data_IF_889069747071
#
_entry.id   IF_889069747071
#
_cell.length_a   1.000
_cell.length_b   1.000
_cell.length_c   1.000
_cell.angle_alpha   90.00
_cell.angle_beta   90.00
_cell.angle_gamma   90.00
#
_symmetry.space_group_name_H-M   'P 1'
#
loop_
_entity.id
_entity.type
_entity.pdbx_description
1 polymer ?
#
# COMPACT_ATOMS: atom_id res chain seq x y z
N UNK A 1 -12.57 0.59 -7.65
CA UNK A 1 -12.23 0.66 -6.53
C UNK A 1 -12.67 0.63 -5.36
N UNK A 2 -12.78 0.29 -4.09
CA UNK A 2 -13.67 0.11 -2.68
C UNK A 2 -12.28 0.79 -1.81
N UNK A 3 -13.31 1.74 -1.20
CA UNK A 3 -12.30 2.62 0.16
C UNK A 3 -12.14 1.51 1.01
N UNK A 4 -11.05 1.48 2.33
CA UNK A 4 -11.20 0.92 3.47
C UNK A 4 -12.46 1.61 4.37
N UNK A 5 -12.88 0.33 4.61
CA UNK A 5 -14.10 0.59 5.52
C UNK A 5 -13.55 1.09 7.28
N UNK A 6 -12.47 2.32 7.33
CA UNK A 6 -12.06 2.18 8.58
C UNK A 6 -13.48 3.17 10.31
N UNK A 7 -13.11 1.95 11.01
CA UNK A 7 -13.85 2.85 12.35
C UNK A 7 -13.36 4.64 12.08
N UNK A 8 -14.70 5.06 13.13
CA UNK A 8 -14.65 6.81 13.50
C UNK A 8 -13.07 6.69 14.06
N UNK A 9 -12.27 7.78 14.08
CA UNK A 9 -11.60 8.02 14.60
C UNK A 9 -11.47 8.40 15.88
N UNK A 10 -10.33 7.94 16.85
CA UNK A 10 -9.13 7.76 16.42
C UNK A 10 -8.27 6.85 15.83
N UNK A 11 -7.92 6.91 15.18
CA UNK A 11 -6.77 6.13 14.56
C UNK A 11 -5.74 6.44 13.14
N UNK A 12 -4.78 5.58 13.30
CA UNK A 12 -3.25 6.11 12.58
C UNK A 12 -3.34 5.81 11.17
N UNK A 13 -2.92 6.39 10.16
CA UNK A 13 -3.12 6.23 8.92
C UNK A 13 -1.37 6.53 8.89
N UNK A 14 -0.62 5.43 8.04
CA UNK A 14 0.44 5.30 7.66
C UNK A 14 0.45 5.24 6.12
N UNK A 15 1.03 6.10 5.89
CA UNK A 15 1.82 6.53 4.06
C UNK A 15 2.79 7.17 3.75
N UNK A 16 2.94 6.15 2.74
CA UNK A 16 4.05 5.67 1.92
C UNK A 16 3.76 6.33 0.66
N UNK A 17 5.08 7.11 0.19
CA UNK A 17 5.14 7.61 -1.01
C UNK A 17 6.17 7.04 -1.56
N UNK A 18 6.05 6.38 -3.29
CA UNK A 18 7.14 5.71 -3.83
C UNK A 18 7.62 6.24 -4.95
N UNK A 19 8.51 6.47 -5.68
CA UNK A 19 9.07 6.60 -7.30
C UNK A 19 9.59 5.74 -7.80
N UNK A 20 8.83 4.85 -8.73
CA UNK A 20 9.95 3.99 -9.11
C UNK A 20 10.31 4.50 -11.00
N UNK A 21 11.60 4.12 -10.68
CA UNK A 21 12.36 4.59 -12.00
C UNK A 21 12.91 3.24 -12.95
N UNK A 22 12.10 3.15 -13.48
CA UNK A 22 11.68 1.82 -14.98
C UNK A 22 12.66 0.61 -14.62
N UNK A 23 11.33 -0.45 -13.85
CA UNK A 23 12.17 -1.55 -14.09
C UNK A 23 11.33 -3.03 -13.90
N UNK A 24 11.40 -3.32 -14.97
CA UNK A 24 10.21 -4.38 -15.34
C UNK A 24 10.65 -5.99 -14.61
N UNK A 25 12.16 -5.79 -13.79
CA UNK A 25 12.71 -7.26 -13.13
C UNK A 25 13.23 -6.96 -11.90
N UNK A 26 12.65 -6.23 -11.30
CA UNK A 26 13.62 -5.42 -9.42
C UNK A 26 13.15 -6.94 -8.49
N UNK A 27 11.74 -7.78 -8.85
CA UNK A 27 11.20 -8.25 -7.52
C UNK A 27 10.30 -7.65 -6.96
N UNK A 28 10.31 -6.35 -7.30
CA UNK A 28 9.62 -5.17 -6.61
C UNK A 28 8.07 -5.49 -6.02
N UNK A 29 7.43 -6.19 -7.46
CA UNK A 29 5.61 -6.32 -7.75
C UNK A 29 5.57 -7.76 -6.25
N UNK A 30 6.36 -8.80 -6.79
CA UNK A 30 6.67 -9.98 -5.81
C UNK A 30 6.53 -9.61 -4.46
N UNK A 31 7.96 -8.43 -4.02
CA UNK A 31 7.65 -8.57 -2.68
C UNK A 31 6.54 -6.97 -1.79
N UNK A 32 6.00 -6.47 -2.87
CA UNK A 32 4.85 -5.66 -2.77
C UNK A 32 3.48 -6.60 -2.31
N UNK A 33 3.25 -7.32 -3.17
CA UNK A 33 2.41 -8.52 -2.60
C UNK A 33 2.64 -9.41 -1.33
N UNK A 34 3.73 -9.66 -1.26
CA UNK A 34 4.29 -10.36 0.14
C UNK A 34 4.02 -9.24 1.54
N UNK A 35 4.37 -7.89 0.75
CA UNK A 35 3.92 -6.90 2.40
C UNK A 35 2.35 -6.96 2.66
N UNK A 36 1.84 -6.65 1.83
CA UNK A 36 0.44 -6.54 1.04
C UNK A 36 -0.45 -7.98 2.14
N UNK A 37 -0.39 -9.23 1.68
CA UNK A 37 -0.49 -10.32 2.47
C UNK A 37 0.18 -10.18 3.93
N UNK A 38 1.04 -9.79 4.07
CA UNK A 38 1.88 -9.93 5.98
C UNK A 38 0.54 -8.90 6.32
N UNK A 39 1.09 -8.02 6.14
CA UNK A 39 0.31 -6.33 6.79
C UNK A 39 -1.57 -6.44 7.03
N UNK A 40 -1.97 -7.18 6.06
CA UNK A 40 -3.23 -7.93 6.34
C UNK A 40 -3.34 -9.07 8.06
N UNK A 41 -2.67 -9.58 7.94
CA UNK A 41 -2.57 -10.31 9.18
C UNK A 41 -2.31 -9.86 10.60
N UNK A 42 -1.98 -8.39 10.61
CA UNK A 42 -1.11 -8.15 11.56
C UNK A 42 -2.73 -7.46 12.59
N UNK A 43 -2.51 -7.64 13.85
CA UNK A 43 -3.21 -7.13 15.08
C UNK A 43 -3.37 -5.45 14.68
N UNK A 44 -4.71 -5.24 14.56
CA UNK A 44 -5.23 -3.68 14.28
C UNK A 44 -5.19 -2.72 13.03
N UNK A 45 -4.95 -4.11 11.75
CA UNK A 45 -4.80 -2.96 10.48
C UNK A 45 -6.20 -3.47 10.30
N UNK A 46 -6.59 -1.97 9.25
CA UNK A 46 -7.71 -1.49 9.20
C UNK A 46 -8.10 -1.64 7.52
N UNK A 47 -7.14 -1.31 7.23
CA UNK A 47 -7.27 -1.74 4.93
C UNK A 47 -6.02 -1.27 4.89
N UNK A 48 -5.44 -1.22 3.49
CA UNK A 48 -4.30 -0.49 3.01
C UNK A 48 -5.46 -0.66 1.27
N UNK A 49 -4.57 1.26 0.84
CA UNK A 49 -5.34 1.55 -0.73
C UNK A 49 -3.50 1.82 -0.92
N UNK A 50 -3.68 1.65 -2.38
CA UNK A 50 -2.30 1.84 -3.19
C UNK A 50 -2.78 2.32 -4.39
N UNK A 51 -1.93 2.93 -4.71
CA UNK A 51 -2.55 3.99 -6.53
C UNK A 51 -0.81 3.93 -6.76
N UNK A 52 -0.84 3.80 -8.05
CA UNK A 52 0.38 4.44 -9.41
C UNK A 52 0.01 4.37 -10.15
N UNK A 53 0.73 5.91 -10.79
CA UNK A 53 0.58 6.44 -11.96
C UNK A 53 1.31 6.07 -13.31
N UNK A 54 1.78 6.18 -14.17
CA UNK A 54 1.92 6.10 -15.49
C UNK A 54 3.58 6.11 -15.40
N UNK A 55 3.69 7.46 -14.44
CA UNK A 55 5.21 8.02 -14.26
C UNK A 55 5.72 7.33 -13.02
N UNK A 56 5.36 5.79 -12.64
CA UNK A 56 5.78 5.28 -11.52
C UNK A 56 5.94 5.93 -9.98
N UNK A 57 5.26 7.04 -9.80
CA UNK A 57 4.84 7.75 -8.48
C UNK A 57 3.66 6.66 -7.85
N UNK A 58 3.80 6.49 -7.00
CA UNK A 58 2.52 5.41 -5.90
C UNK A 58 2.40 6.32 -4.70
N UNK A 59 1.10 5.95 -3.88
CA UNK A 59 1.17 6.09 -2.65
C UNK A 59 0.49 5.15 -2.18
N UNK A 60 0.70 4.64 -1.18
CA UNK A 60 -0.41 3.20 -0.24
C UNK A 60 -0.42 3.87 1.23
N UNK A 61 -1.42 4.10 1.39
CA UNK A 61 -1.79 4.49 3.13
C UNK A 61 -2.63 2.63 3.62
N UNK A 62 -2.00 3.00 4.92
CA UNK A 62 -2.88 1.44 5.84
C UNK A 62 -3.11 2.10 6.92
#
# INVERSE_FOLDING_TARGET
MNFCQTPKPPYYAVIFTTQRVDNSNDGYNEMAEKIDQMVKDQPGYLGMESVRDENGCGITAC
#
